data_IF_447589608582
#
_entry.id   IF_447589608582
#
_cell.length_a   1.000
_cell.length_b   1.000
_cell.length_c   1.000
_cell.angle_alpha   90.00
_cell.angle_beta   90.00
_cell.angle_gamma   90.00
#
_symmetry.space_group_name_H-M   'P 1'
#
loop_
_entity.id
_entity.type
_entity.pdbx_description
1 polymer ?
#
# COMPACT_ATOMS: atom_id res chain seq x y z
N UNK A 1 8.71 -42.18 -13.29
CA UNK A 1 9.21 -41.24 -12.51
C UNK A 1 7.72 -40.39 -12.85
N UNK A 2 6.37 -40.00 -12.24
CA UNK A 2 5.57 -39.38 -12.19
C UNK A 2 5.73 -37.70 -11.64
N UNK A 3 6.27 -36.80 -12.51
CA UNK A 3 6.05 -35.90 -12.22
C UNK A 3 5.07 -34.87 -11.29
N UNK A 4 5.06 -34.07 -10.24
CA UNK A 4 3.80 -34.02 -9.61
C UNK A 4 2.71 -33.23 -10.27
N UNK A 5 1.83 -32.81 -10.71
CA UNK A 5 0.74 -32.07 -11.34
C UNK A 5 0.78 -30.61 -11.16
N UNK A 6 0.86 -29.66 -11.95
CA UNK A 6 1.40 -28.02 -11.58
C UNK A 6 0.26 -27.41 -10.86
N UNK A 7 0.22 -27.05 -9.63
CA UNK A 7 -0.91 -26.40 -8.40
C UNK A 7 -1.42 -24.89 -9.12
N UNK A 8 -2.52 -24.66 -8.98
CA UNK A 8 -3.17 -24.01 -9.95
C UNK A 8 -2.46 -22.16 -9.18
N UNK A 9 -2.26 -21.09 -9.51
CA UNK A 9 -1.61 -20.00 -9.16
C UNK A 9 -1.97 -19.76 -7.97
N UNK A 10 -3.49 -19.70 -7.98
CA UNK A 10 -4.25 -19.57 -6.57
C UNK A 10 -3.82 -20.51 -5.06
N UNK A 11 -3.78 -21.65 -5.16
CA UNK A 11 -3.17 -22.32 -4.49
C UNK A 11 -2.38 -21.90 -4.00
N UNK A 12 -1.25 -21.09 -4.71
CA UNK A 12 0.44 -21.30 -4.51
C UNK A 12 0.50 -19.98 -3.44
N UNK A 13 -0.85 -18.71 -4.00
CA UNK A 13 -0.71 -17.76 -3.11
C UNK A 13 -1.20 -17.82 -1.68
N UNK A 14 -2.13 -18.77 -1.50
CA UNK A 14 -2.86 -19.50 -0.62
C UNK A 14 -1.46 -20.40 0.41
N UNK A 15 -1.23 -20.91 -0.20
CA UNK A 15 0.09 -21.78 0.41
C UNK A 15 1.07 -20.71 1.11
N UNK A 16 1.03 -19.73 0.60
CA UNK A 16 2.47 -18.54 0.62
C UNK A 16 2.15 -17.84 1.93
N UNK A 17 0.79 -17.27 2.19
CA UNK A 17 -0.19 -17.07 2.85
C UNK A 17 0.30 -17.21 4.24
N UNK A 18 -0.42 -18.88 4.30
CA UNK A 18 -0.59 -19.63 5.20
C UNK A 18 1.00 -20.19 6.01
N UNK A 19 2.07 -19.80 5.04
CA UNK A 19 3.57 -19.87 5.52
C UNK A 19 3.97 -18.33 6.09
N UNK A 20 3.48 -17.71 5.77
CA UNK A 20 3.66 -16.20 6.30
C UNK A 20 3.39 -16.44 7.73
N UNK A 21 1.41 -16.33 7.54
CA UNK A 21 0.89 -16.78 9.37
C UNK A 21 1.76 -17.91 10.11
N UNK A 22 2.29 -18.57 9.62
CA UNK A 22 2.94 -19.40 10.37
C UNK A 22 4.35 -18.63 10.58
N UNK A 23 5.29 -18.32 10.30
CA UNK A 23 6.21 -17.52 10.25
C UNK A 23 6.00 -16.80 11.20
N UNK A 24 5.11 -15.69 11.31
CA UNK A 24 4.82 -14.82 12.59
C UNK A 24 4.12 -15.43 13.58
N UNK A 25 3.25 -16.60 13.66
CA UNK A 25 3.21 -16.87 15.46
C UNK A 25 4.43 -17.52 15.84
N UNK A 26 5.64 -17.64 15.26
CA UNK A 26 6.76 -18.36 16.06
C UNK A 26 7.54 -17.11 17.02
N UNK A 27 7.39 -15.85 16.00
CA UNK A 27 8.06 -14.89 17.03
C UNK A 27 7.35 -14.89 18.34
N UNK A 28 8.31 -14.83 19.68
CA UNK A 28 7.66 -14.86 20.87
C UNK A 28 7.07 -13.68 21.30
N UNK A 29 5.89 -13.50 21.64
CA UNK A 29 5.53 -12.34 22.31
C UNK A 29 6.14 -12.00 23.56
N UNK A 30 7.08 -10.95 23.48
CA UNK A 30 7.84 -10.27 24.91
C UNK A 30 6.51 -9.84 25.55
N UNK A 31 5.74 -10.51 26.87
CA UNK A 31 5.56 -9.40 27.40
C UNK A 31 7.01 -8.74 28.54
N UNK A 32 6.11 -7.53 28.99
CA UNK A 32 6.82 -6.32 29.18
C UNK A 32 7.79 -6.59 30.83
N UNK A 33 9.26 -5.59 30.45
CA UNK A 33 9.80 -5.19 31.63
C UNK A 33 11.35 -4.92 30.73
N UNK A 34 11.11 -3.61 30.27
CA UNK A 34 11.91 -1.95 30.43
C UNK A 34 11.68 -0.93 29.60
N UNK A 35 11.14 -0.27 30.39
CA UNK A 35 11.00 1.48 30.23
C UNK A 35 11.53 1.79 29.43
N UNK A 36 11.51 1.98 27.52
CA UNK A 36 12.56 3.35 27.42
C UNK A 36 11.39 4.61 27.52
N UNK A 37 12.47 5.81 27.32
CA UNK A 37 11.85 7.30 27.24
C UNK A 37 10.59 7.01 25.55
N UNK A 38 9.82 7.87 26.25
CA UNK A 38 9.02 8.28 24.81
C UNK A 38 9.35 8.49 23.31
N UNK A 39 8.44 7.38 23.11
CA UNK A 39 7.90 7.75 21.66
C UNK A 39 6.51 6.55 21.17
N UNK A 40 5.64 6.90 21.94
CA UNK A 40 4.64 5.96 21.78
C UNK A 40 3.47 5.98 20.92
N UNK A 41 4.20 7.22 20.00
CA UNK A 41 3.48 7.27 18.60
C UNK A 41 3.56 6.19 17.44
N UNK A 42 4.74 5.81 16.89
CA UNK A 42 4.96 4.89 15.96
C UNK A 42 4.89 3.45 16.63
N UNK A 43 4.56 3.19 17.55
CA UNK A 43 4.04 1.82 17.89
C UNK A 43 2.92 2.10 17.77
N UNK A 44 1.52 2.85 17.64
CA UNK A 44 0.24 3.13 17.70
C UNK A 44 0.01 2.51 16.22
N UNK A 45 0.52 3.56 15.10
CA UNK A 45 0.74 3.12 14.15
C UNK A 45 1.06 2.04 13.33
N UNK A 46 2.22 1.44 13.80
CA UNK A 46 2.06 -0.34 13.54
C UNK A 46 1.02 -1.37 14.81
N UNK A 47 0.77 -0.40 15.66
CA UNK A 47 -0.16 -1.70 16.25
C UNK A 47 -1.66 -1.24 16.16
N UNK A 48 -2.42 -0.23 14.83
CA UNK A 48 -2.96 0.31 14.31
C UNK A 48 -3.05 -0.98 12.80
N UNK A 49 -2.26 -1.09 12.72
CA UNK A 49 -1.96 -2.00 11.41
C UNK A 49 -1.80 -3.50 12.17
N UNK A 50 -1.84 -3.73 13.52
CA UNK A 50 -2.20 -5.16 14.11
C UNK A 50 -3.62 -5.39 13.87
N UNK A 51 -3.70 -5.67 11.95
CA UNK A 51 -4.28 -7.03 11.66
C UNK A 51 -5.22 -8.43 13.27
N UNK A 52 -6.50 -7.08 13.03
CA UNK A 52 -8.06 -8.68 13.38
C UNK A 52 -7.20 -9.84 12.26
N UNK A 53 -7.20 -11.00 12.46
CA UNK A 53 -7.06 -11.57 11.42
C UNK A 53 -8.43 -11.85 10.15
N UNK A 54 -9.49 -11.26 10.66
CA UNK A 54 -10.78 -11.07 9.63
C UNK A 54 -10.13 -9.52 8.90
N UNK A 55 -9.83 -8.71 8.69
CA UNK A 55 -9.58 -7.20 8.25
C UNK A 55 -8.17 -7.43 7.78
N UNK A 56 -7.21 -8.27 7.85
CA UNK A 56 -5.71 -8.32 7.46
C UNK A 56 -5.56 -7.70 5.99
N UNK A 57 -6.23 -8.23 5.25
CA UNK A 57 -6.64 -8.24 3.53
C UNK A 57 -6.98 -6.69 3.25
N UNK A 58 -7.82 -6.21 4.00
CA UNK A 58 -8.70 -4.92 3.98
C UNK A 58 -7.44 -4.14 4.01
N UNK A 59 -6.75 -4.14 4.93
CA UNK A 59 -5.55 -3.30 5.47
C UNK A 59 -4.45 -3.17 5.01
N UNK A 60 -4.17 -4.39 4.05
CA UNK A 60 -2.63 -4.79 3.31
C UNK A 60 -3.20 -4.12 1.52
N UNK A 61 -4.53 -4.64 1.32
CA UNK A 61 -4.99 -3.74 0.25
C UNK A 61 -4.74 -1.91 0.16
N UNK A 62 -5.44 -1.72 1.65
CA UNK A 62 -5.25 -0.17 1.68
C UNK A 62 -3.51 0.20 1.78
N UNK A 63 -3.21 -0.58 2.33
CA UNK A 63 -1.39 0.37 2.21
C UNK A 63 -1.10 0.15 0.85
N UNK A 64 -1.34 -1.12 0.00
CA UNK A 64 -0.77 -1.24 -1.17
C UNK A 64 -1.34 0.04 -1.93
N UNK A 65 -2.72 0.23 -2.22
CA UNK A 65 -3.20 1.38 -2.80
C UNK A 65 -2.80 2.82 -2.32
N UNK A 66 -2.79 3.15 -0.94
CA UNK A 66 -1.77 4.18 -0.35
C UNK A 66 -0.75 4.52 -1.24
N UNK A 67 0.03 3.24 -1.51
CA UNK A 67 1.58 3.65 -2.04
C UNK A 67 2.17 3.69 -3.48
N UNK A 68 0.76 3.26 -4.21
CA UNK A 68 0.26 3.53 -5.73
C UNK A 68 0.14 4.91 -5.85
N UNK A 69 -0.79 5.40 -4.84
CA UNK A 69 -1.09 6.61 -5.00
C UNK A 69 -0.72 7.53 -4.63
N UNK A 70 0.44 7.52 -3.78
CA UNK A 70 1.86 8.38 -3.50
C UNK A 70 2.67 8.53 -4.70
N UNK A 71 2.41 7.17 -5.26
CA UNK A 71 3.58 7.43 -6.81
C UNK A 71 2.75 7.67 -7.81
N UNK A 72 1.80 8.27 -7.82
CA UNK A 72 0.64 8.73 -8.86
C UNK A 72 1.33 10.29 -8.08
N UNK A 73 0.72 10.53 -7.44
CA UNK A 73 1.31 12.09 -6.97
C UNK A 73 2.67 12.45 -7.39
N UNK A 74 3.73 12.08 -7.23
CA UNK A 74 4.88 12.03 -7.50
C UNK A 74 5.52 12.03 -9.23
N UNK A 75 4.88 11.15 -9.75
CA UNK A 75 4.60 11.42 -10.56
C UNK A 75 3.91 12.53 -11.47
N UNK A 76 3.03 12.75 -11.00
CA UNK A 76 1.78 14.26 -11.19
C UNK A 76 3.20 15.17 -11.37
N UNK A 77 3.08 15.42 -9.92
CA UNK A 77 4.28 16.12 -9.73
C UNK A 77 5.28 16.61 -10.48
N UNK A 78 6.04 15.46 -11.11
CA UNK A 78 6.88 15.68 -11.80
C UNK A 78 7.16 15.66 -13.27
N UNK A 79 5.70 15.46 -13.80
CA UNK A 79 4.94 15.64 -15.01
C UNK A 79 5.31 16.93 -15.17
N UNK A 80 3.72 17.91 -14.38
CA UNK A 80 4.37 19.18 -13.80
C UNK A 80 5.68 19.54 -14.29
N UNK A 81 6.61 19.64 -13.92
CA UNK A 81 8.01 20.31 -13.17
C UNK A 81 8.47 19.92 -15.03
N UNK A 82 8.21 18.56 -15.33
CA UNK A 82 8.88 18.94 -16.99
C UNK A 82 8.35 19.15 -17.73
N UNK A 83 6.80 19.67 -17.72
CA UNK A 83 6.23 20.77 -18.79
C UNK A 83 6.63 22.05 -18.76
N UNK A 84 6.83 22.78 -17.18
CA UNK A 84 6.95 23.91 -16.69
C UNK A 84 8.53 24.27 -17.50
N UNK A 85 9.55 23.34 -17.40
CA UNK A 85 11.00 23.49 -17.70
C UNK A 85 10.77 23.11 -19.60
N UNK A 86 10.13 22.67 -20.76
CA UNK A 86 9.63 22.58 -21.92
C UNK A 86 10.84 20.95 -21.89
N UNK A 87 10.52 19.94 -21.22
CA UNK A 87 11.68 18.82 -21.12
C UNK A 87 10.64 17.92 -22.04
N UNK A 88 9.21 18.48 -22.56
CA UNK A 88 8.20 17.28 -22.78
C UNK A 88 7.88 17.68 -24.07
N UNK A 89 7.28 17.15 -25.27
CA UNK A 89 6.91 17.91 -26.52
C UNK A 89 5.46 17.60 -25.93
N UNK A 90 4.21 18.20 -26.70
CA UNK A 90 3.04 18.01 -26.55
C UNK A 90 1.95 16.89 -26.74
N UNK A 91 2.54 16.12 -27.94
CA UNK A 91 2.41 14.58 -27.53
C UNK A 91 2.87 13.50 -26.40
N UNK A 92 3.77 13.79 -25.85
CA UNK A 92 4.22 12.94 -24.75
C UNK A 92 3.48 14.00 -23.63
N UNK A 93 3.22 14.99 -23.38
CA UNK A 93 2.32 15.58 -21.97
C UNK A 93 0.89 14.97 -22.34
N UNK A 94 0.79 15.17 -23.77
CA UNK A 94 -1.11 14.73 -23.91
C UNK A 94 -0.70 12.92 -23.56
N UNK A 95 -0.05 12.42 -23.75
CA UNK A 95 -0.28 10.84 -23.11
C UNK A 95 0.41 10.30 -21.78
N UNK A 96 1.02 11.31 -20.84
CA UNK A 96 1.47 11.64 -19.67
C UNK A 96 -0.01 11.84 -19.21
N UNK A 97 -0.45 12.62 -19.57
CA UNK A 97 -1.93 13.25 -18.53
C UNK A 97 -3.02 11.98 -18.99
N UNK A 98 -3.24 11.66 -20.06
CA UNK A 98 -4.02 10.52 -20.29
C UNK A 98 -3.92 9.25 -19.70
N UNK A 99 -2.50 8.73 -19.25
CA UNK A 99 -2.16 7.96 -18.96
C UNK A 99 -2.88 8.07 -16.96
N UNK A 100 -2.12 8.66 -16.51
CA UNK A 100 -2.44 9.49 -15.48
C UNK A 100 -3.82 9.66 -15.13
N UNK A 101 -4.83 9.95 -15.73
CA UNK A 101 -6.55 10.05 -15.61
C UNK A 101 -6.83 8.43 -15.68
N UNK A 102 -6.18 7.93 -16.48
CA UNK A 102 -6.56 6.45 -16.48
C UNK A 102 -6.02 5.49 -15.37
N UNK A 103 -4.73 5.64 -14.76
CA UNK A 103 -4.66 5.45 -13.16
C UNK A 103 -5.43 5.77 -12.21
N UNK A 104 -5.83 6.85 -11.98
CA UNK A 104 -6.47 7.65 -11.64
C UNK A 104 -7.96 6.72 -11.19
N UNK A 105 -9.22 6.76 -12.45
CA UNK A 105 -10.04 5.78 -12.66
C UNK A 105 -9.70 4.35 -12.20
N UNK A 106 -8.80 3.39 -12.45
CA UNK A 106 -8.63 2.27 -12.16
C UNK A 106 -8.35 2.76 -10.48
N UNK A 107 -7.86 3.59 -9.82
CA UNK A 107 -7.66 3.01 -8.39
C UNK A 107 -8.64 3.33 -8.30
N UNK A 108 -9.45 4.51 -8.21
CA UNK A 108 -11.40 4.41 -7.70
C UNK A 108 -11.77 3.23 -7.72
N UNK A 109 -11.64 2.82 -9.00
CA UNK A 109 -12.64 1.43 -9.13
C UNK A 109 -11.63 0.23 -7.87
N UNK A 110 -10.69 0.08 -7.71
CA UNK A 110 -10.06 -0.66 -6.99
C UNK A 110 -10.41 -0.79 -5.57
N UNK A 111 -10.72 0.95 -4.83
CA UNK A 111 -10.71 1.30 -4.25
C UNK A 111 -12.27 0.73 -3.57
N UNK A 112 -13.25 1.15 -4.48
CA UNK A 112 -14.51 0.85 -4.47
C UNK A 112 -14.79 -1.11 -4.30
N UNK A 113 -14.16 -1.61 -4.55
CA UNK A 113 -14.26 -3.01 -4.87
C UNK A 113 -13.50 -3.44 -3.32
N UNK A 114 -12.92 -2.80 -2.72
CA UNK A 114 -12.73 -2.99 -1.28
C UNK A 114 -13.10 -2.46 -0.28
N UNK A 115 -14.31 -1.21 -0.61
CA UNK A 115 -15.24 -0.32 0.33
C UNK A 115 -13.96 0.29 1.10
N UNK A 116 -13.16 1.05 0.23
CA UNK A 116 -12.36 2.17 0.52
C UNK A 116 -12.68 3.48 -0.65
N UNK A 117 -12.45 4.57 0.21
CA UNK A 117 -12.61 5.34 -0.42
C UNK A 117 -10.72 6.08 -1.07
N UNK A 118 -10.89 7.32 -2.12
CA UNK A 118 -9.84 7.69 -2.04
C UNK A 118 -8.87 8.62 -0.77
N UNK A 119 -10.19 9.02 -0.10
CA UNK A 119 -9.27 9.75 0.99
C UNK A 119 -9.17 8.87 2.18
N UNK A 120 -9.54 7.15 1.98
CA UNK A 120 -8.76 6.53 3.11
C UNK A 120 -7.43 5.76 2.96
N UNK A 121 -6.96 6.36 1.53
CA UNK A 121 -5.28 5.77 0.79
C UNK A 121 -4.44 7.05 1.78
N UNK A 122 -5.09 8.21 2.21
CA UNK A 122 -4.31 8.90 3.35
C UNK A 122 -4.01 8.08 4.95
N UNK A 123 -2.93 8.08 5.09
CA UNK A 123 -2.61 7.00 5.91
C UNK A 123 -2.51 8.02 7.19
N UNK A 124 -2.46 8.47 8.36
CA UNK A 124 -2.06 8.95 9.72
C UNK A 124 -0.68 7.94 9.96
N UNK A 125 -0.05 8.47 9.98
CA UNK A 125 1.16 7.69 10.41
C UNK A 125 1.38 8.50 12.00
N UNK A 126 0.52 9.33 12.68
CA UNK A 126 0.93 9.62 13.97
C UNK A 126 1.75 10.76 14.08
N UNK A 127 3.38 10.75 14.39
CA UNK A 127 3.79 12.26 14.24
C UNK A 127 4.70 12.31 13.23
N UNK A 128 4.91 11.90 12.30
CA UNK A 128 4.80 11.99 11.34
C UNK A 128 4.16 12.75 10.17
N UNK A 129 3.14 12.58 10.50
CA UNK A 129 1.60 13.38 9.99
C UNK A 129 1.57 12.09 8.65
N UNK A 130 0.50 12.47 7.99
CA UNK A 130 -0.38 12.01 7.09
C UNK A 130 1.03 11.78 5.75
N UNK A 131 0.71 10.39 5.23
CA UNK A 131 1.54 9.76 4.39
C UNK A 131 1.19 10.87 2.89
N UNK A 132 0.13 10.66 2.22
CA UNK A 132 -0.16 11.50 0.90
C UNK A 132 -0.16 13.50 1.82
N UNK A 133 0.52 14.29 0.71
CA UNK A 133 0.68 15.62 1.09
C UNK A 133 -1.19 16.34 0.85
N UNK A 134 -1.45 17.24 1.25
CA UNK A 134 -2.67 17.94 0.69
C UNK A 134 -2.67 18.40 -0.25
#
# INVERSE_FOLDING_TARGET
MTSPPDRPPADRLREVADAATRAFSLLPAQPDDVAPPRTDRGRAAARRLRTDPDTVERDLVKLVLTIVELLRQLMERQALHRVDEGNLTEEQEERLGLTLMLLHDRMAELCDRYGLTMEDLNLDLGPLGTLLPP
#
